data_IF_456094476444
#
_entry.id   IF_456094476444
#
_cell.length_a   1.000
_cell.length_b   1.000
_cell.length_c   1.000
_cell.angle_alpha   90.00
_cell.angle_beta   90.00
_cell.angle_gamma   90.00
#
_symmetry.space_group_name_H-M   'P 1'
#
loop_
_entity.id
_entity.type
_entity.pdbx_description
1 polymer ?
#
# COMPACT_ATOMS: atom_id res chain seq x y z
N UNK A 1 -28.65 -29.94 39.39
CA UNK A 1 -27.30 -29.91 40.11
C UNK A 1 -26.39 -29.24 39.30
N UNK A 2 -25.68 -29.92 38.80
CA UNK A 2 -24.34 -30.50 38.15
C UNK A 2 -23.88 -29.78 37.03
N UNK A 3 -25.41 -30.56 36.50
CA UNK A 3 -25.56 -29.81 34.87
C UNK A 3 -24.75 -27.96 34.83
N UNK A 4 -25.26 -27.13 35.66
CA UNK A 4 -24.92 -25.83 35.87
C UNK A 4 -23.44 -25.68 35.55
N UNK A 5 -22.80 -26.56 35.68
CA UNK A 5 -21.58 -26.18 35.91
C UNK A 5 -21.29 -26.03 34.43
N UNK A 6 -21.56 -27.17 33.95
CA UNK A 6 -20.73 -26.94 33.00
C UNK A 6 -21.30 -25.63 31.59
N UNK A 7 -22.53 -25.38 31.79
CA UNK A 7 -22.96 -23.63 30.88
C UNK A 7 -21.66 -22.81 31.38
N UNK A 8 -21.38 -22.79 32.50
CA UNK A 8 -20.54 -21.86 33.08
C UNK A 8 -19.27 -21.45 31.73
N UNK A 9 -18.61 -22.84 31.92
CA UNK A 9 -16.92 -23.13 31.38
C UNK A 9 -17.61 -22.70 30.00
N UNK A 10 -18.29 -22.98 29.48
CA UNK A 10 -18.59 -22.64 27.56
C UNK A 10 -18.33 -21.44 27.48
N UNK A 11 -19.39 -20.65 27.83
CA UNK A 11 -19.16 -19.03 28.41
C UNK A 11 -17.62 -18.60 27.79
N UNK A 12 -17.09 -18.69 29.00
CA UNK A 12 -15.39 -18.26 29.11
C UNK A 12 -15.03 -18.36 28.07
N UNK A 13 -14.66 -19.64 27.59
CA UNK A 13 -14.14 -20.17 26.14
C UNK A 13 -13.84 -19.24 25.31
N UNK A 14 -15.45 -18.97 24.78
CA UNK A 14 -15.74 -18.53 23.75
C UNK A 14 -15.14 -16.88 24.30
N UNK A 15 -15.40 -15.90 25.21
CA UNK A 15 -14.69 -14.39 25.19
C UNK A 15 -13.37 -14.60 25.07
N UNK A 16 -12.43 -15.63 25.26
CA UNK A 16 -10.83 -15.88 24.98
C UNK A 16 -10.61 -15.89 23.80
N UNK A 17 -11.31 -16.17 23.08
CA UNK A 17 -11.07 -16.48 21.31
C UNK A 17 -11.44 -15.22 20.58
N UNK A 18 -12.22 -14.13 21.27
CA UNK A 18 -12.35 -12.88 20.44
C UNK A 18 -11.20 -11.85 20.56
N UNK A 19 -10.44 -11.95 21.68
CA UNK A 19 -10.09 -11.02 22.32
C UNK A 19 -7.82 -11.40 21.37
N UNK A 20 -7.95 -12.04 20.44
CA UNK A 20 -6.90 -12.42 20.44
C UNK A 20 -6.34 -11.58 19.00
N UNK A 21 -7.68 -11.21 18.68
CA UNK A 21 -7.93 -11.16 16.84
C UNK A 21 -7.35 -9.84 16.60
N UNK A 22 -7.34 -9.07 17.80
CA UNK A 22 -7.36 -7.55 17.62
C UNK A 22 -5.26 -7.36 17.85
N UNK A 23 -4.89 -7.75 16.46
CA UNK A 23 -3.66 -7.37 15.75
C UNK A 23 -3.59 -6.18 15.49
N UNK A 24 -2.15 -5.21 15.72
CA UNK A 24 -1.98 -4.06 14.84
C UNK A 24 -0.49 -4.56 14.51
N UNK A 25 -0.77 -4.14 12.77
CA UNK A 25 -0.17 -4.30 11.92
C UNK A 25 1.01 -3.10 11.76
N UNK A 26 2.19 -3.13 11.29
CA UNK A 26 3.15 -2.12 11.26
C UNK A 26 2.64 -2.10 10.02
N UNK A 27 2.38 -0.81 9.11
CA UNK A 27 2.54 -0.87 8.01
C UNK A 27 3.48 0.80 7.23
N UNK A 28 3.94 0.84 6.52
CA UNK A 28 4.17 2.16 5.92
C UNK A 28 3.02 3.10 6.04
N UNK A 29 3.67 4.01 6.31
CA UNK A 29 3.01 5.91 6.52
C UNK A 29 3.79 6.69 5.86
N UNK A 30 3.01 6.70 4.87
CA UNK A 30 3.53 8.13 3.64
C UNK A 30 3.79 9.28 4.04
N UNK A 31 5.09 9.84 3.98
CA UNK A 31 5.42 11.36 4.19
C UNK A 31 5.01 12.44 2.66
N UNK A 32 5.68 11.77 1.83
CA UNK A 32 5.45 12.53 0.50
C UNK A 32 5.46 11.40 -0.49
N UNK A 33 5.34 12.10 -1.96
CA UNK A 33 5.72 11.06 -3.03
C UNK A 33 5.17 12.41 -3.92
N UNK A 34 6.85 12.39 -4.71
CA UNK A 34 6.57 13.44 -6.08
C UNK A 34 5.53 12.92 -7.06
N UNK A 35 4.85 13.63 -7.60
CA UNK A 35 3.93 13.23 -8.96
C UNK A 35 4.69 12.42 -9.97
N UNK A 36 4.72 11.80 -10.69
CA UNK A 36 5.23 11.31 -11.80
C UNK A 36 5.14 11.88 -12.95
N UNK A 37 5.44 12.33 -13.68
CA UNK A 37 5.76 13.12 -14.95
C UNK A 37 4.90 12.41 -15.93
N UNK A 38 4.19 13.08 -16.73
CA UNK A 38 3.48 12.32 -18.16
C UNK A 38 4.13 12.06 -19.39
N UNK A 39 4.61 10.77 -19.53
CA UNK A 39 5.68 10.87 -20.32
C UNK A 39 5.34 11.28 -22.03
N UNK A 40 6.72 11.88 -22.54
CA UNK A 40 6.40 12.86 -23.47
C UNK A 40 5.73 11.57 -24.49
N UNK A 41 5.99 10.70 -24.95
CA UNK A 41 5.18 9.62 -25.70
C UNK A 41 3.89 9.52 -25.54
N UNK A 42 3.68 9.46 -24.68
CA UNK A 42 2.23 9.18 -23.66
C UNK A 42 1.52 10.40 -24.19
N UNK A 43 1.88 11.95 -24.10
CA UNK A 43 1.56 13.23 -24.48
C UNK A 43 1.28 13.11 -25.59
N UNK A 44 2.52 12.96 -26.64
CA UNK A 44 2.61 12.54 -27.85
C UNK A 44 1.45 12.00 -28.45
N UNK A 45 1.29 10.96 -28.29
CA UNK A 45 -0.19 10.50 -28.95
C UNK A 45 -1.32 10.29 -28.08
N UNK A 46 -1.61 11.28 -27.13
CA UNK A 46 -2.95 11.20 -26.14
C UNK A 46 -2.89 10.07 -25.71
N UNK A 47 -2.40 9.38 -25.07
CA UNK A 47 -2.65 8.04 -24.37
C UNK A 47 -3.14 8.28 -23.24
N UNK A 48 -3.75 8.08 -21.95
CA UNK A 48 -3.81 8.16 -20.67
C UNK A 48 -4.41 6.61 -20.45
N UNK A 49 -4.17 6.54 -18.67
CA UNK A 49 -4.00 5.49 -18.19
C UNK A 49 -3.97 5.53 -16.77
N UNK A 50 -3.52 3.91 -16.38
CA UNK A 50 -3.35 3.72 -14.77
C UNK A 50 -2.55 3.07 -14.81
N UNK A 51 -1.59 2.95 -13.25
CA UNK A 51 -0.52 1.79 -13.21
C UNK A 51 -0.97 1.62 -11.74
N UNK A 52 -0.90 0.16 -11.49
CA UNK A 52 -0.96 -0.45 -9.94
C UNK A 52 0.83 -0.48 -9.46
N UNK A 53 0.99 -0.23 -8.60
CA UNK A 53 2.36 -0.14 -8.19
C UNK A 53 2.48 -0.11 -6.58
N UNK A 54 3.72 -1.57 -6.50
CA UNK A 54 3.48 -1.79 -5.02
C UNK A 54 5.53 -1.52 -4.64
N UNK A 55 5.18 -0.41 -3.63
CA UNK A 55 6.67 0.31 -3.21
C UNK A 55 7.33 -0.82 -1.98
N UNK A 56 8.69 -1.00 -1.81
CA UNK A 56 9.05 -1.42 -0.95
C UNK A 56 9.66 -0.82 0.37
N UNK A 57 9.37 -0.90 1.49
CA UNK A 57 10.31 0.45 2.14
C UNK A 57 10.75 0.04 3.69
N UNK A 58 11.78 0.37 3.18
CA UNK A 58 12.78 -0.17 4.42
C UNK A 58 12.87 0.66 6.00
N UNK A 59 13.03 0.20 6.64
CA UNK A 59 13.51 0.68 8.48
C UNK A 59 13.36 2.27 8.15
N UNK A 60 14.17 2.72 7.51
CA UNK A 60 14.38 3.89 7.33
C UNK A 60 13.29 5.16 6.44
N UNK A 61 12.52 4.34 6.43
CA UNK A 61 11.35 5.18 5.66
C UNK A 61 12.03 5.31 3.90
N UNK A 62 12.79 4.73 3.05
CA UNK A 62 13.19 4.89 1.78
C UNK A 62 12.54 3.31 1.34
N UNK A 63 12.27 4.05 -0.25
CA UNK A 63 12.05 2.99 -0.81
C UNK A 63 13.09 2.55 -1.54
N UNK A 64 13.28 0.66 -1.24
CA UNK A 64 14.06 0.11 -1.76
C UNK A 64 13.87 -0.93 -3.16
N UNK A 65 12.76 -0.91 -3.37
CA UNK A 65 12.27 -1.69 -4.45
C UNK A 65 11.01 -1.33 -5.47
N UNK A 66 10.55 -1.52 -6.22
CA UNK A 66 9.28 -1.04 -6.57
C UNK A 66 8.60 -1.95 -7.66
N UNK A 67 7.47 -2.64 -7.83
CA UNK A 67 6.78 -3.50 -8.34
C UNK A 67 5.49 -2.43 -9.40
N UNK A 68 5.59 -2.61 -10.70
CA UNK A 68 4.55 -1.86 -11.41
C UNK A 68 3.86 -2.69 -12.01
N UNK A 69 2.57 -2.74 -12.23
CA UNK A 69 1.74 -3.26 -13.26
C UNK A 69 0.67 -1.88 -14.09
N UNK A 70 -0.01 -2.45 -15.35
CA UNK A 70 -0.98 -1.71 -16.08
C UNK A 70 0.14 -1.57 -17.56
N UNK A 71 -0.39 -0.22 -17.70
CA UNK A 71 0.04 0.32 -18.83
C UNK A 71 1.94 0.60 -18.76
N UNK A 72 2.40 0.23 -19.60
CA UNK A 72 3.79 0.36 -19.83
C UNK A 72 4.54 1.53 -20.19
N UNK A 73 3.46 2.17 -21.35
CA UNK A 73 4.21 3.55 -21.06
C UNK A 73 4.25 4.46 -20.17
N UNK A 74 3.76 3.96 -19.35
CA UNK A 74 4.05 4.99 -17.90
C UNK A 74 5.19 4.49 -16.99
N UNK A 75 5.51 3.13 -16.69
CA UNK A 75 6.05 2.40 -16.22
C UNK A 75 7.56 3.17 -15.85
N UNK A 76 8.15 3.71 -16.41
CA UNK A 76 9.57 4.32 -16.43
C UNK A 76 9.29 5.38 -15.05
N UNK A 77 8.59 6.68 -16.21
CA UNK A 77 8.28 7.70 -14.75
C UNK A 77 7.52 7.14 -13.27
N UNK A 78 6.90 6.39 -13.59
CA UNK A 78 6.01 5.74 -11.96
C UNK A 78 7.57 5.22 -11.73
N UNK A 79 8.54 4.52 -11.71
CA UNK A 79 9.38 4.02 -10.97
C UNK A 79 10.53 5.36 -10.39
N UNK A 80 10.83 6.15 -11.27
CA UNK A 80 11.35 7.40 -10.76
C UNK A 80 10.60 8.25 -9.63
N UNK A 81 9.37 8.50 -9.79
CA UNK A 81 8.61 8.96 -9.14
C UNK A 81 8.54 7.96 -7.30
N UNK A 82 8.30 7.06 -7.30
CA UNK A 82 7.94 6.32 -6.34
C UNK A 82 9.83 6.13 -5.62
N UNK A 83 10.57 5.38 -5.90
CA UNK A 83 11.62 5.71 -5.76
C UNK A 83 12.27 7.14 -4.91
N UNK A 84 11.60 8.16 -4.90
CA UNK A 84 11.91 9.33 -4.49
C UNK A 84 10.97 9.42 -3.02
N UNK A 85 9.35 8.72 -3.25
CA UNK A 85 8.90 9.15 -1.40
C UNK A 85 9.42 8.78 -0.43
N UNK A 86 9.36 9.54 0.64
CA UNK A 86 9.56 9.04 1.81
C UNK A 86 8.53 8.98 2.64
N UNK A 87 8.85 7.80 3.65
CA UNK A 87 7.86 7.31 4.34
C UNK A 87 8.07 7.31 6.05
N UNK A 88 7.66 7.39 7.16
CA UNK A 88 7.74 7.28 8.14
C UNK A 88 9.01 6.45 8.71
N UNK A 89 9.82 6.63 9.30
CA UNK A 89 11.38 6.02 9.89
C UNK A 89 10.11 4.54 10.48
N UNK A 90 10.52 3.72 10.96
CA UNK A 90 10.00 2.67 11.86
C UNK A 90 8.97 1.73 11.43
N UNK A 91 8.83 1.92 10.32
CA UNK A 91 7.35 1.01 9.72
C UNK A 91 7.50 0.69 8.13
N UNK A 92 8.67 -0.36 8.41
CA UNK A 92 9.11 -1.07 6.81
C UNK A 92 7.93 -2.22 6.50
N UNK A 93 7.77 -1.96 5.06
CA UNK A 93 6.62 -2.91 4.49
C UNK A 93 6.39 -2.57 2.86
N UNK A 94 5.23 -2.74 2.84
CA UNK A 94 4.89 -3.05 1.25
C UNK A 94 3.97 -2.04 1.00
N UNK A 95 3.99 -1.13 0.35
CA UNK A 95 2.63 0.03 0.43
C UNK A 95 2.17 0.17 -0.92
N UNK A 96 1.03 -0.01 -1.28
CA UNK A 96 0.36 -0.21 -2.53
C UNK A 96 -0.61 0.89 -3.00
N UNK A 97 -0.53 1.06 -4.20
CA UNK A 97 -1.15 2.26 -4.32
C UNK A 97 -1.66 2.46 -5.87
N UNK A 98 -2.30 3.19 -6.73
CA UNK A 98 -2.93 3.09 -7.73
C UNK A 98 -2.54 4.64 -8.48
N UNK A 99 -1.79 4.91 -9.60
CA UNK A 99 -1.62 6.37 -10.43
C UNK A 99 -2.19 6.44 -11.48
N UNK A 100 -3.02 7.25 -11.90
CA UNK A 100 -3.55 7.71 -12.99
C UNK A 100 -2.80 8.56 -13.72
N UNK A 101 -3.23 8.92 -14.71
CA UNK A 101 -2.01 9.21 -15.77
C UNK A 101 -3.36 10.23 -16.87
N UNK A 102 -3.29 11.42 -16.84
CA UNK A 102 -4.73 11.98 -17.46
C UNK A 102 -3.97 13.50 -18.51
N UNK A 103 -4.62 13.72 -19.78
CA UNK A 103 -3.93 14.32 -20.49
C UNK A 103 -4.66 15.71 -20.07
N UNK A 104 -3.86 16.82 -19.89
CA UNK A 104 -4.20 18.17 -19.27
C UNK A 104 -4.51 18.52 -20.71
N UNK A 105 -5.89 19.54 -19.83
CA UNK A 105 -6.63 19.91 -21.08
C UNK A 105 -6.68 21.42 -21.59
N UNK A 106 -6.69 21.58 -22.56
CA UNK A 106 -5.98 22.99 -23.39
C UNK A 106 -7.22 24.07 -23.07
#
# INVERSE_FOLDING_TARGET
MKKTLLLVCAVLVSNVALAIEKKEEIVPVRISCPAPVMPVKAQALRIEGSVDYAAWVNDKGDVYSVDITGDEVFFRETEVAIKKCKFVPGHPGVYRDTIKFSLVKP
#
